data_IF_197462991755
#
_entry.id   IF_197462991755
#
_cell.length_a   1.000
_cell.length_b   1.000
_cell.length_c   1.000
_cell.angle_alpha   90.00
_cell.angle_beta   90.00
_cell.angle_gamma   90.00
#
_symmetry.space_group_name_H-M   'P 1'
#
loop_
_entity.id
_entity.type
_entity.pdbx_description
1 polymer ?
#
# COMPACT_ATOMS: atom_id res chain seq x y z
N UNK A 1 69.61 28.07 -26.83
CA UNK A 1 68.98 29.20 -26.70
C UNK A 1 68.25 29.11 -25.45
N UNK A 2 69.33 29.88 -24.36
CA UNK A 2 68.44 30.46 -23.56
C UNK A 2 67.01 30.01 -22.87
N UNK A 3 66.50 30.02 -21.77
CA UNK A 3 66.13 30.60 -21.00
C UNK A 3 64.11 30.39 -20.99
N UNK A 4 63.31 30.52 -20.52
CA UNK A 4 63.13 30.97 -19.12
C UNK A 4 62.45 30.68 -18.29
N UNK A 5 62.71 30.41 -16.48
CA UNK A 5 61.67 30.26 -15.94
C UNK A 5 60.52 30.81 -15.38
N UNK A 6 59.60 31.16 -14.95
CA UNK A 6 59.56 30.53 -12.54
C UNK A 6 58.27 29.71 -12.40
N UNK A 7 57.83 29.02 -11.05
CA UNK A 7 56.96 29.65 -10.25
C UNK A 7 56.08 28.66 -10.06
N UNK A 8 55.02 28.65 -9.38
CA UNK A 8 54.72 27.80 -7.64
C UNK A 8 54.42 26.83 -7.20
N UNK A 9 54.33 26.23 -5.89
CA UNK A 9 54.00 25.87 -4.90
C UNK A 9 52.21 26.46 -5.03
N UNK A 10 51.51 25.08 -4.09
CA UNK A 10 51.33 24.50 -3.36
C UNK A 10 51.09 22.70 -3.40
N UNK A 11 50.78 21.90 -2.36
CA UNK A 11 51.00 21.66 -0.84
C UNK A 11 51.64 19.99 -1.03
N UNK A 12 51.49 19.84 0.33
CA UNK A 12 52.16 18.84 1.17
C UNK A 12 51.23 17.71 1.78
N UNK A 13 51.43 16.45 1.82
CA UNK A 13 50.47 15.67 2.49
C UNK A 13 51.63 14.55 3.67
N UNK A 14 50.66 14.05 4.67
CA UNK A 14 50.69 13.13 5.55
C UNK A 14 49.56 13.31 6.67
N UNK A 15 48.89 12.25 6.90
CA UNK A 15 49.36 10.23 6.95
C UNK A 15 49.99 10.04 8.29
N UNK A 16 49.10 9.11 8.96
CA UNK A 16 49.80 8.30 10.69
C UNK A 16 49.96 8.94 11.42
N UNK A 17 50.25 9.06 13.26
CA UNK A 17 49.22 7.19 13.21
C UNK A 17 49.95 7.25 14.91
N UNK A 18 49.50 6.74 15.86
CA UNK A 18 49.50 6.15 16.81
C UNK A 18 50.25 6.62 18.51
N UNK A 19 49.74 6.23 19.89
CA UNK A 19 50.29 5.45 21.08
C UNK A 19 50.71 6.75 21.93
N UNK A 20 50.73 7.05 22.80
CA UNK A 20 50.59 5.55 24.15
C UNK A 20 50.23 5.93 25.37
N UNK A 21 49.74 4.80 25.98
CA UNK A 21 49.06 4.88 27.66
C UNK A 21 49.92 5.34 28.77
N UNK A 22 49.17 6.02 29.63
CA UNK A 22 49.13 5.40 31.21
C UNK A 22 48.24 5.29 31.90
N UNK A 23 48.27 4.80 33.15
CA UNK A 23 47.45 4.30 34.10
C UNK A 23 47.23 5.22 35.38
N UNK A 24 46.73 5.28 37.00
CA UNK A 24 44.81 4.97 37.09
C UNK A 24 45.42 4.91 38.39
N UNK A 25 43.67 5.39 38.79
CA UNK A 25 43.43 5.38 40.46
C UNK A 25 41.94 4.70 40.85
N UNK A 26 42.07 4.72 41.50
CA UNK A 26 40.56 4.16 41.64
C UNK A 26 39.85 4.60 42.96
N UNK A 27 38.52 4.82 43.04
CA UNK A 27 37.72 5.47 43.76
C UNK A 27 35.83 4.43 44.12
N UNK A 28 35.51 3.80 45.60
CA UNK A 28 34.90 3.02 45.00
C UNK A 28 33.17 3.48 44.99
N UNK A 29 32.24 2.97 44.44
CA UNK A 29 30.64 2.32 45.61
C UNK A 29 29.90 3.54 45.65
N UNK A 30 28.87 3.85 44.68
CA UNK A 30 27.02 3.12 45.42
C UNK A 30 26.73 2.48 44.75
N UNK A 31 25.73 1.19 44.99
CA UNK A 31 24.93 0.96 44.03
C UNK A 31 24.07 1.21 43.90
N UNK A 32 23.46 1.82 42.61
CA UNK A 32 21.82 2.53 42.64
C UNK A 32 21.53 1.51 41.26
N UNK A 33 20.63 0.76 41.54
CA UNK A 33 19.71 0.01 40.52
C UNK A 33 18.92 0.96 39.32
N UNK A 34 19.24 2.07 38.90
CA UNK A 34 18.32 2.78 37.98
C UNK A 34 17.56 1.97 36.95
N UNK A 35 16.73 1.06 37.04
CA UNK A 35 15.88 0.52 36.39
C UNK A 35 15.68 1.27 34.94
N UNK A 36 16.50 0.95 33.71
CA UNK A 36 16.62 1.81 32.48
C UNK A 36 15.21 1.05 31.76
N UNK A 37 13.93 1.45 32.15
CA UNK A 37 12.48 1.93 31.45
C UNK A 37 13.55 2.03 29.59
N UNK A 38 13.53 0.77 28.98
CA UNK A 38 13.77 1.15 27.70
C UNK A 38 12.18 1.01 26.86
N UNK A 39 11.73 2.80 27.19
CA UNK A 39 10.73 2.56 26.07
C UNK A 39 10.67 2.21 24.52
N UNK A 40 10.31 1.12 24.32
CA UNK A 40 9.75 0.71 23.14
C UNK A 40 9.26 1.54 22.50
N UNK A 41 9.37 1.91 21.02
CA UNK A 41 8.42 2.99 20.12
C UNK A 41 7.22 2.12 20.35
N UNK A 42 6.39 2.93 20.69
CA UNK A 42 4.83 2.52 20.77
C UNK A 42 4.41 2.65 18.99
N UNK A 43 4.50 1.27 18.72
CA UNK A 43 3.63 1.21 17.54
C UNK A 43 2.19 2.09 18.06
N UNK A 44 2.06 2.96 16.04
CA UNK A 44 0.83 3.94 16.39
C UNK A 44 -0.28 2.59 16.59
N UNK A 45 -0.82 3.45 18.00
CA UNK A 45 -2.28 3.03 18.19
C UNK A 45 -3.49 3.61 16.81
N UNK A 46 -4.00 2.35 16.73
CA UNK A 46 -4.99 2.92 15.35
C UNK A 46 -5.82 4.16 16.09
N UNK A 47 -6.14 5.02 15.22
CA UNK A 47 -6.60 6.59 15.64
C UNK A 47 -8.32 6.26 15.44
N UNK A 48 -8.70 5.24 16.30
CA UNK A 48 -10.16 4.83 16.68
C UNK A 48 -10.10 5.73 17.25
N UNK A 49 -9.69 6.40 18.56
CA UNK A 49 -10.09 7.95 19.04
C UNK A 49 -10.63 9.68 18.18
N UNK A 50 -10.12 8.87 16.57
CA UNK A 50 -10.20 9.86 15.75
C UNK A 50 -11.54 9.46 15.15
N UNK A 51 -12.07 8.38 15.56
CA UNK A 51 -12.91 7.53 14.11
C UNK A 51 -12.27 7.17 12.72
N UNK A 52 -11.16 7.22 12.64
CA UNK A 52 -10.56 6.59 11.81
C UNK A 52 -9.48 4.94 11.75
N UNK A 53 -10.01 4.32 10.72
CA UNK A 53 -10.10 3.02 10.98
C UNK A 53 -9.37 2.63 9.07
N UNK A 54 -7.68 2.09 9.95
CA UNK A 54 -7.19 2.05 9.02
C UNK A 54 -6.05 3.06 8.95
N UNK A 55 -5.10 3.58 7.55
CA UNK A 55 -4.16 4.71 7.27
C UNK A 55 -3.90 4.92 5.74
N UNK A 56 -5.13 5.47 5.75
CA UNK A 56 -4.99 6.49 4.18
C UNK A 56 -3.82 7.02 3.69
N UNK A 57 -3.24 7.73 4.89
CA UNK A 57 -2.17 8.75 4.56
C UNK A 57 -1.31 7.83 3.97
N UNK A 58 -0.86 6.80 4.80
CA UNK A 58 0.06 5.42 4.40
C UNK A 58 0.09 5.06 2.85
N UNK A 59 -1.03 4.70 3.01
CA UNK A 59 -1.92 3.46 1.97
C UNK A 59 -1.99 4.21 0.74
N UNK A 60 -2.25 5.60 0.48
CA UNK A 60 -2.70 6.51 -0.70
C UNK A 60 -0.93 6.84 -1.68
N UNK A 61 -0.09 6.35 -0.49
CA UNK A 61 1.30 6.54 -1.74
C UNK A 61 1.58 5.38 -2.68
N UNK A 62 0.67 4.57 -2.47
CA UNK A 62 0.87 3.33 -3.25
C UNK A 62 -0.20 3.21 -4.92
N UNK A 63 -0.83 4.12 -4.34
CA UNK A 63 -2.11 4.59 -5.46
C UNK A 63 -1.51 4.94 -6.96
N UNK A 64 -1.70 4.54 -8.09
CA UNK A 64 -1.23 4.55 -9.53
C UNK A 64 -2.53 4.72 -10.57
N UNK A 65 -2.22 5.93 -11.00
CA UNK A 65 -3.67 5.62 -12.23
C UNK A 65 -3.28 4.74 -13.19
N UNK A 66 -4.11 4.21 -13.41
CA UNK A 66 -4.18 3.20 -14.78
C UNK A 66 -3.98 3.13 -16.20
N UNK A 67 -2.92 3.27 -17.31
CA UNK A 67 -2.90 3.51 -18.27
C UNK A 67 -3.97 2.76 -19.47
N UNK A 68 -3.77 1.46 -19.05
CA UNK A 68 -4.55 -0.07 -19.93
C UNK A 68 -5.69 0.61 -19.98
N UNK A 69 -6.87 -0.28 -20.91
CA UNK A 69 -8.21 -0.41 -20.29
C UNK A 69 -8.55 -1.94 -19.93
N UNK A 70 -8.79 -1.68 -18.54
CA UNK A 70 -9.69 -3.26 -18.26
C UNK A 70 -8.90 -3.89 -16.95
N UNK A 71 -8.03 -3.41 -16.90
CA UNK A 71 -6.92 -3.60 -15.25
C UNK A 71 -7.11 -3.21 -14.12
N UNK A 72 -8.14 -2.50 -13.98
CA UNK A 72 -8.65 -2.51 -12.37
C UNK A 72 -8.10 -2.76 -11.58
N UNK A 73 -8.28 -4.60 -11.76
CA UNK A 73 -8.29 -5.82 -11.12
C UNK A 73 -6.48 -5.82 -10.64
N UNK A 74 -5.90 -5.56 -12.04
CA UNK A 74 -4.03 -5.64 -11.63
C UNK A 74 -3.69 -4.62 -11.04
N UNK A 75 -4.22 -3.53 -11.27
CA UNK A 75 -3.87 -2.29 -10.35
C UNK A 75 -4.22 -2.03 -8.92
N UNK A 76 -5.26 -2.64 -8.58
CA UNK A 76 -5.50 -3.02 -7.08
C UNK A 76 -4.72 -4.03 -6.51
N UNK A 77 -4.36 -4.82 -7.26
CA UNK A 77 -3.54 -5.80 -6.98
C UNK A 77 -2.06 -5.18 -6.58
N UNK A 78 -1.60 -4.65 -7.38
CA UNK A 78 -0.38 -4.19 -7.22
C UNK A 78 -0.41 -2.88 -6.53
N UNK A 79 -1.35 -1.96 -6.08
CA UNK A 79 -1.32 -1.64 -4.76
C UNK A 79 -1.40 -2.16 -3.51
N UNK A 80 -2.12 -3.07 -3.36
CA UNK A 80 -2.00 -3.71 -2.00
C UNK A 80 -0.74 -4.76 -1.90
N UNK A 81 -0.03 -5.21 -3.02
CA UNK A 81 1.61 -5.66 -2.74
C UNK A 81 2.60 -4.46 -2.15
N UNK A 82 2.13 -3.36 -2.86
CA UNK A 82 2.91 -1.85 -2.37
C UNK A 82 2.91 -2.07 -0.91
N UNK A 83 1.21 -1.71 -0.47
CA UNK A 83 1.03 -1.33 0.68
C UNK A 83 1.76 -2.59 1.77
N UNK A 84 1.76 -3.75 1.23
CA UNK A 84 2.42 -4.91 2.13
C UNK A 84 4.02 -5.02 2.15
N UNK A 85 4.53 -4.91 1.01
CA UNK A 85 6.11 -5.43 0.68
C UNK A 85 6.94 -3.79 0.49
N UNK A 86 6.24 -2.53 0.53
CA UNK A 86 7.27 -1.35 0.35
C UNK A 86 7.50 -1.29 -1.35
N UNK A 87 7.15 -2.07 -2.33
CA UNK A 87 6.93 -2.24 -3.55
C UNK A 87 5.95 -2.73 -4.27
N UNK A 88 5.08 -1.68 -4.74
CA UNK A 88 4.27 -1.80 -6.24
C UNK A 88 4.37 -2.40 -7.07
N UNK A 89 4.57 -3.57 -8.06
CA UNK A 89 5.09 -4.25 -9.25
C UNK A 89 4.37 -2.92 -10.20
N UNK A 90 4.94 -2.44 -11.19
CA UNK A 90 4.39 -1.37 -12.17
C UNK A 90 3.48 -2.24 -13.06
N UNK A 91 2.37 -1.33 -14.04
CA UNK A 91 0.97 -1.79 -14.51
C UNK A 91 1.70 -3.01 -15.48
N UNK A 92 2.77 -2.69 -16.33
CA UNK A 92 3.20 -3.74 -17.44
C UNK A 92 3.57 -4.87 -16.40
N UNK A 93 4.02 -5.04 -15.36
CA UNK A 93 4.57 -5.90 -14.27
C UNK A 93 3.41 -7.01 -14.04
N UNK A 94 2.25 -6.38 -13.42
CA UNK A 94 0.99 -7.13 -12.70
C UNK A 94 0.22 -7.36 -13.88
N UNK A 95 0.42 -6.86 -14.92
CA UNK A 95 -0.53 -7.38 -16.32
C UNK A 95 0.00 -8.20 -16.95
N UNK A 96 1.92 -8.01 -17.10
CA UNK A 96 2.18 -9.60 -17.64
C UNK A 96 2.15 -10.59 -16.75
N UNK A 97 2.13 -10.64 -14.98
CA UNK A 97 2.35 -11.88 -14.46
C UNK A 97 1.31 -12.25 -14.55
N UNK A 98 -0.61 -11.63 -14.46
CA UNK A 98 -1.64 -12.00 -14.88
C UNK A 98 -1.85 -12.54 -15.86
N UNK A 99 -1.22 -12.21 -17.02
CA UNK A 99 -0.97 -12.87 -18.41
C UNK A 99 -0.49 -13.94 -18.49
N UNK A 100 0.17 -14.51 -17.57
CA UNK A 100 0.86 -16.06 -17.75
C UNK A 100 0.36 -16.83 -16.37
N UNK A 101 -0.42 -16.09 -15.57
CA UNK A 101 -1.08 -17.15 -14.57
C UNK A 101 -2.30 -17.46 -15.44
N UNK A 102 -3.18 -19.17 -15.04
CA UNK A 102 -4.36 -19.68 -15.60
C UNK A 102 -5.72 -19.37 -14.91
N UNK A 103 -6.47 -18.95 -15.32
CA UNK A 103 -7.47 -18.38 -14.51
C UNK A 103 -8.51 -19.09 -13.77
N UNK A 104 -8.85 -19.50 -13.24
CA UNK A 104 -9.96 -19.44 -12.03
C UNK A 104 -11.52 -19.40 -12.11
N UNK A 105 -11.73 -18.51 -13.53
CA UNK A 105 -12.63 -18.02 -13.85
C UNK A 105 -12.76 -18.54 -15.09
N UNK A 106 -12.32 -18.74 -16.27
CA UNK A 106 -12.54 -19.48 -17.20
C UNK A 106 -11.22 -20.48 -18.29
N UNK A 107 -11.00 -20.76 -19.00
CA UNK A 107 -10.37 -21.35 -19.97
C UNK A 107 -8.98 -19.84 -20.13
N UNK A 108 -8.38 -19.90 -19.91
CA UNK A 108 -6.67 -19.04 -20.69
C UNK A 108 -6.41 -18.28 -19.37
N UNK A 109 -5.20 -17.24 -19.20
CA UNK A 109 -4.94 -16.48 -18.48
C UNK A 109 -5.81 -15.69 -17.99
N UNK A 110 -5.17 -14.99 -16.48
CA UNK A 110 -6.20 -14.31 -15.55
C UNK A 110 -6.96 -12.68 -16.47
N UNK A 111 -5.46 -12.00 -17.37
CA UNK A 111 -6.01 -10.98 -18.42
C UNK A 111 -5.00 -10.79 -19.65
N UNK A 112 -5.97 -10.65 -20.60
CA UNK A 112 -5.22 -10.75 -22.04
C UNK A 112 -6.08 -9.73 -22.28
N UNK A 113 -5.79 -8.20 -21.90
CA UNK A 113 -6.18 -6.55 -22.85
C UNK A 113 -7.60 -7.03 -22.18
N UNK A 114 -8.17 -7.46 -21.59
CA UNK A 114 -9.68 -7.47 -20.97
C UNK A 114 -10.26 -7.64 -19.62
N UNK A 115 -11.45 -7.54 -19.09
CA UNK A 115 -11.83 -7.55 -17.86
C UNK A 115 -10.94 -8.94 -17.16
N UNK A 116 -10.73 -8.69 -15.58
CA UNK A 116 -10.48 -9.70 -15.05
C UNK A 116 -11.48 -9.95 -14.32
N UNK A 117 -11.33 -11.50 -13.84
CA UNK A 117 -12.25 -12.06 -12.97
C UNK A 117 -12.42 -11.52 -11.42
N UNK A 118 -13.41 -11.54 -10.71
CA UNK A 118 -13.50 -11.59 -9.19
C UNK A 118 -12.64 -12.84 -8.68
N UNK A 119 -13.17 -13.75 -9.25
CA UNK A 119 -12.32 -14.96 -8.67
C UNK A 119 -10.66 -15.38 -8.98
N UNK A 120 -10.26 -13.91 -9.77
CA UNK A 120 -8.73 -14.34 -9.99
C UNK A 120 -7.80 -13.30 -9.03
N UNK A 121 -8.63 -12.37 -8.96
CA UNK A 121 -7.59 -11.86 -7.65
C UNK A 121 -6.49 -12.31 -6.68
N UNK A 122 -7.31 -13.34 -5.73
CA UNK A 122 -6.75 -14.42 -4.70
C UNK A 122 -5.82 -14.94 -5.48
N UNK A 123 -5.50 -15.51 -6.89
CA UNK A 123 -4.89 -16.19 -7.78
C UNK A 123 -3.12 -15.12 -7.65
N UNK A 124 -3.79 -14.35 -8.23
CA UNK A 124 -3.17 -13.06 -8.79
C UNK A 124 -2.13 -12.55 -7.63
N UNK A 125 -3.06 -12.16 -6.28
CA UNK A 125 -2.31 -12.10 -5.27
C UNK A 125 -1.38 -13.40 -4.69
N UNK A 126 -1.94 -14.52 -4.48
CA UNK A 126 -0.92 -15.26 -3.98
C UNK A 126 0.05 -15.51 -5.10
N UNK A 127 0.40 -15.00 -6.23
CA UNK A 127 1.98 -14.53 -6.91
C UNK A 127 2.47 -13.88 -6.24
N UNK A 128 2.71 -13.06 -6.12
CA UNK A 128 3.45 -12.36 -5.07
C UNK A 128 3.09 -12.48 -3.25
N UNK A 129 2.75 -13.90 -3.15
CA UNK A 129 2.79 -14.43 -1.73
C UNK A 129 1.94 -14.11 -0.74
N UNK A 130 0.75 -13.13 -1.30
CA UNK A 130 -0.09 -12.69 -0.31
C UNK A 130 -0.90 -13.21 -0.13
N UNK A 131 -1.34 -14.57 0.79
CA UNK A 131 -2.27 -14.67 1.37
C UNK A 131 -3.68 -13.96 1.79
N UNK A 132 -4.84 -14.25 0.68
CA UNK A 132 -5.96 -13.84 1.09
C UNK A 132 -7.38 -14.54 0.63
N UNK A 133 -8.35 -13.68 1.30
CA UNK A 133 -9.42 -14.59 1.31
C UNK A 133 -10.83 -13.55 0.75
N UNK A 134 -11.50 -14.48 0.10
CA UNK A 134 -13.01 -14.08 -0.41
C UNK A 134 -14.15 -14.06 0.66
N UNK A 135 -14.70 -12.90 0.60
CA UNK A 135 -15.50 -12.28 1.50
C UNK A 135 -16.84 -11.52 1.31
N UNK A 136 -17.99 -12.11 1.66
CA UNK A 136 -18.98 -10.93 1.24
C UNK A 136 -19.52 -10.33 2.57
N UNK A 137 -19.03 -9.02 3.29
CA UNK A 137 -18.96 -8.56 5.02
C UNK A 137 -20.40 -7.73 4.36
N UNK A 138 -20.30 -6.50 5.57
CA UNK A 138 -21.13 -5.56 5.72
C UNK A 138 -19.67 -4.24 5.66
N UNK A 139 -20.17 -3.17 6.12
CA UNK A 139 -19.01 -1.84 6.46
C UNK A 139 -18.30 -1.96 7.50
N UNK A 140 -19.12 -2.60 8.75
CA UNK A 140 -18.44 -2.68 10.26
C UNK A 140 -17.45 -3.75 10.14
N UNK A 141 -18.05 -4.79 9.17
CA UNK A 141 -16.80 -5.97 9.25
C UNK A 141 -15.53 -5.28 8.38
N UNK A 142 -15.44 -4.18 7.43
CA UNK A 142 -14.44 -3.72 6.85
C UNK A 142 -13.53 -2.61 7.81
N UNK A 143 -13.98 -2.27 8.37
CA UNK A 143 -13.62 -0.96 9.58
C UNK A 143 -12.98 -2.07 10.45
N UNK A 144 -13.07 -3.11 10.82
CA UNK A 144 -12.41 -4.54 11.80
C UNK A 144 -11.29 -5.11 10.95
N UNK A 145 -11.72 -5.10 9.68
CA UNK A 145 -10.28 -5.23 9.11
C UNK A 145 -8.90 -4.36 9.21
N UNK A 146 -9.78 -3.29 8.47
CA UNK A 146 -8.46 -2.09 8.56
C UNK A 146 -8.43 -1.75 10.30
N UNK A 147 -8.93 -1.79 10.96
CA UNK A 147 -8.26 -1.81 12.31
C UNK A 147 -7.20 -3.27 12.73
N UNK A 148 -7.42 -4.18 11.95
CA UNK A 148 -6.08 -5.47 12.36
C UNK A 148 -5.18 -5.09 11.43
N UNK A 149 -4.99 -4.53 10.65
CA UNK A 149 -4.04 -3.55 9.78
C UNK A 149 -4.26 -4.60 7.66
N UNK A 150 -5.40 -5.06 7.97
CA UNK A 150 -5.67 -5.81 6.53
C UNK A 150 -6.02 -5.16 5.11
N UNK A 151 -5.69 -5.41 4.22
CA UNK A 151 -5.93 -4.82 2.87
C UNK A 151 -6.88 -5.69 2.03
N UNK A 152 -7.61 -4.97 1.36
CA UNK A 152 -8.59 -4.91 0.68
C UNK A 152 -9.29 -4.14 -0.38
N UNK A 153 -9.53 -5.32 -1.36
CA UNK A 153 -9.98 -5.31 -3.08
C UNK A 153 -11.30 -5.21 -2.88
N UNK A 154 -12.19 -4.24 -3.16
CA UNK A 154 -13.94 -4.48 -3.28
C UNK A 154 -14.29 -4.22 -5.11
N UNK A 155 -15.25 -5.25 -5.56
CA UNK A 155 -15.87 -5.11 -6.23
C UNK A 155 -17.31 -4.00 -6.71
N UNK A 156 -16.97 -2.72 -7.06
CA UNK A 156 -17.84 -1.86 -7.34
C UNK A 156 -18.66 -1.43 -8.35
N UNK A 157 -19.57 -0.77 -8.60
CA UNK A 157 -20.55 -0.16 -10.02
C UNK A 157 -19.48 1.32 -9.90
N UNK A 158 -18.84 1.20 -11.08
CA UNK A 158 -18.02 2.76 -11.30
C UNK A 158 -19.11 3.92 -11.64
N UNK A 159 -20.21 3.79 -12.34
CA UNK A 159 -21.45 4.73 -12.42
C UNK A 159 -21.92 4.89 -10.90
N UNK A 160 -21.81 4.57 -10.39
CA UNK A 160 -22.44 4.97 -9.02
C UNK A 160 -21.71 5.92 -8.20
N UNK A 161 -20.45 4.95 -7.86
CA UNK A 161 -19.02 5.46 -7.31
C UNK A 161 -18.59 7.32 -7.88
N UNK A 162 -18.45 7.24 -9.01
CA UNK A 162 -18.02 8.28 -9.90
C UNK A 162 -19.30 9.44 -9.62
N UNK A 163 -21.07 8.96 -9.48
CA UNK A 163 -22.29 9.09 -10.12
C UNK A 163 -22.13 9.48 -11.62
N UNK A 164 -21.23 8.57 -12.27
CA UNK A 164 -21.62 8.77 -13.94
C UNK A 164 -23.04 7.74 -14.30
N UNK A 165 -23.48 8.64 -15.88
CA UNK A 165 -24.86 8.07 -16.41
C UNK A 165 -24.00 6.49 -16.96
N UNK A 166 -24.89 5.43 -17.17
CA UNK A 166 -24.80 4.34 -17.73
C UNK A 166 -25.80 2.85 -16.81
N UNK A 167 -24.81 1.78 -17.13
CA UNK A 167 -25.45 0.75 -16.22
C UNK A 167 -24.95 1.06 -14.72
N UNK A 168 -25.92 0.58 -13.87
CA UNK A 168 -25.75 0.52 -12.65
C UNK A 168 -26.25 -0.51 -11.89
N UNK A 169 -26.55 -1.54 -12.45
CA UNK A 169 -26.90 -2.83 -12.19
C UNK A 169 -26.07 -4.38 -11.98
N UNK A 170 -24.69 -3.57 -11.87
CA UNK A 170 -23.92 -4.77 -11.52
C UNK A 170 -22.62 -4.32 -11.07
N UNK A 171 -21.31 -4.88 -10.93
CA UNK A 171 -20.21 -4.57 -10.52
C UNK A 171 -19.22 -4.36 -12.05
N UNK A 172 -18.18 -3.79 -12.27
CA UNK A 172 -17.55 -3.45 -13.50
C UNK A 172 -16.06 -2.67 -13.31
N UNK A 173 -15.58 -3.00 -11.97
CA UNK A 173 -14.40 -1.85 -11.56
C UNK A 173 -13.87 -2.59 -10.06
N UNK A 174 -12.80 -2.55 -9.56
CA UNK A 174 -12.16 -2.41 -8.53
C UNK A 174 -11.52 -1.33 -7.99
N UNK A 175 -11.47 -1.19 -6.78
CA UNK A 175 -10.87 -0.67 -5.87
C UNK A 175 -10.47 -0.86 -4.53
N UNK A 176 -9.09 -0.49 -3.94
CA UNK A 176 -9.01 -0.45 -3.00
C UNK A 176 -9.41 0.04 -1.64
N UNK A 177 -9.73 -0.61 -0.62
CA UNK A 177 -10.10 0.19 0.62
C UNK A 177 -8.83 0.38 1.58
N UNK A 178 -8.78 1.54 2.09
CA UNK A 178 -7.14 2.35 2.59
C UNK A 178 -7.95 2.62 3.80
N UNK A 179 -9.58 3.34 4.01
CA UNK A 179 -9.83 3.77 5.30
C UNK A 179 -11.19 3.93 5.66
N UNK A 180 -11.83 4.41 6.39
CA UNK A 180 -12.84 4.69 6.60
C UNK A 180 -13.21 5.74 7.87
N UNK A 181 -13.82 6.63 7.95
CA UNK A 181 -13.65 7.55 8.54
C UNK A 181 -15.34 7.94 9.02
N UNK A 182 -15.06 7.48 10.57
CA UNK A 182 -16.96 7.09 10.82
C UNK A 182 -17.75 8.49 11.46
N UNK A 183 -16.53 9.35 11.36
CA UNK A 183 -17.09 10.79 12.08
C UNK A 183 -17.24 11.76 10.77
N UNK A 184 -16.67 11.62 9.83
CA UNK A 184 -16.63 12.51 7.89
C UNK A 184 -17.54 11.09 7.41
N UNK A 185 -18.03 10.46 7.55
CA UNK A 185 -19.17 9.74 6.68
C UNK A 185 -18.48 9.50 5.96
N UNK A 186 -17.02 8.89 5.52
CA UNK A 186 -16.20 8.50 4.14
C UNK A 186 -15.53 7.29 4.11
N UNK A 187 -15.67 6.60 3.25
CA UNK A 187 -14.38 5.23 2.45
C UNK A 187 -13.64 6.42 2.42
N UNK A 188 -12.60 5.92 2.53
CA UNK A 188 -11.38 6.08 1.60
C UNK A 188 -10.42 5.33 1.09
N UNK A 189 -10.97 5.45 -0.74
CA UNK A 189 -10.18 4.35 -1.61
C UNK A 189 -9.19 4.90 -2.62
N UNK A 190 -8.22 3.93 -2.71
CA UNK A 190 -7.39 4.40 -3.83
C UNK A 190 -7.99 3.73 -5.30
N UNK A 191 -8.39 4.29 -6.58
CA UNK A 191 -9.35 3.94 -7.58
C UNK A 191 -8.38 4.51 -8.84
N UNK A 192 -7.99 3.52 -9.00
CA UNK A 192 -7.17 3.40 -9.94
C UNK A 192 -7.34 3.97 -11.95
N UNK A 193 -8.76 4.19 -12.08
CA UNK A 193 -9.43 4.19 -13.06
C UNK A 193 -9.99 5.49 -13.11
N UNK A 194 -8.89 6.26 -12.28
CA UNK A 194 -9.29 8.31 -12.08
C UNK A 194 -8.17 8.92 -12.14
N UNK A 195 -8.20 9.46 -13.18
CA UNK A 195 -6.09 10.45 -12.21
C UNK A 195 -6.78 11.13 -11.17
N UNK A 196 -7.64 11.45 -10.69
CA UNK A 196 -7.56 12.02 -9.55
C UNK A 196 -8.06 10.72 -7.80
N UNK A 197 -7.72 9.48 -8.56
CA UNK A 197 -7.97 8.50 -7.48
C UNK A 197 -7.48 8.20 -6.37
N UNK A 198 -6.93 9.03 -5.84
CA UNK A 198 -5.72 8.87 -4.95
C UNK A 198 -6.53 9.08 -3.53
N UNK A 199 -6.31 8.73 -3.05
CA UNK A 199 -7.32 8.83 -1.36
C UNK A 199 -8.47 9.60 -1.86
N UNK A 200 -9.34 9.03 -2.82
CA UNK A 200 -10.67 9.56 -3.37
C UNK A 200 -11.86 9.29 -2.15
N UNK A 201 -12.20 10.48 -1.38
CA UNK A 201 -13.38 10.18 -0.53
C UNK A 201 -14.70 9.84 -0.89
N UNK A 202 -15.36 8.56 -1.06
CA UNK A 202 -16.32 8.48 -1.25
C UNK A 202 -17.43 8.10 0.46
N UNK A 203 -18.76 8.82 -0.03
CA UNK A 203 -19.50 9.48 1.38
C UNK A 203 -19.66 7.04 1.79
N UNK A 204 -19.62 7.08 2.90
CA UNK A 204 -20.53 5.69 3.08
C UNK A 204 -21.26 5.08 2.29
N UNK A 205 -22.59 5.76 2.23
CA UNK A 205 -23.75 5.10 1.58
C UNK A 205 -23.49 5.29 -0.04
N UNK A 206 -22.79 6.20 -0.79
CA UNK A 206 -22.51 5.99 -2.12
C UNK A 206 -21.65 4.98 -2.32
N UNK A 207 -20.95 4.57 -1.55
CA UNK A 207 -19.85 3.24 -1.42
C UNK A 207 -20.00 2.47 -0.91
N UNK A 208 -21.50 2.02 0.01
CA UNK A 208 -22.27 1.13 0.21
C UNK A 208 -23.40 0.25 -1.10
N UNK A 209 -23.76 1.39 -1.97
CA UNK A 209 -25.04 1.52 -3.49
C UNK A 209 -24.13 0.93 -4.43
N UNK A 210 -22.56 1.47 -4.42
CA UNK A 210 -21.78 0.52 -5.67
C UNK A 210 -20.98 -0.66 -5.48
N UNK A 211 -21.27 -1.01 -3.99
CA UNK A 211 -20.03 -2.26 -3.47
C UNK A 211 -21.53 -3.20 -3.89
N UNK A 212 -22.95 -3.20 -2.86
CA UNK A 212 -24.20 -4.03 -3.08
C UNK A 212 -24.21 -4.53 -4.92
N UNK A 213 -23.48 -3.95 -5.66
CA UNK A 213 -23.85 -4.53 -7.21
C UNK A 213 -23.10 -5.37 -7.44
N UNK A 214 -21.71 -5.96 -6.41
CA UNK A 214 -20.75 -7.27 -6.37
C UNK A 214 -21.76 -8.44 -5.27
N UNK A 215 -22.68 -8.02 -4.95
CA UNK A 215 -22.96 -8.63 -3.62
C UNK A 215 -22.01 -8.75 -2.14
N UNK A 216 -21.35 -7.38 -2.39
CA UNK A 216 -20.60 -6.82 -1.62
C UNK A 216 -19.32 -7.65 -1.44
N UNK A 217 -18.81 -7.75 -2.35
CA UNK A 217 -17.55 -8.62 -3.09
C UNK A 217 -16.52 -8.30 -2.26
N UNK A 218 -15.36 -8.45 -1.51
CA UNK A 218 -14.67 -8.68 -0.91
C UNK A 218 -13.28 -9.46 -1.12
N UNK A 219 -12.19 -9.20 -1.48
CA UNK A 219 -10.58 -9.83 -0.96
C UNK A 219 -10.23 -9.17 -0.12
N UNK A 220 -9.68 -10.39 1.39
CA UNK A 220 -9.14 -9.61 1.92
C UNK A 220 -7.67 -10.35 2.48
N UNK A 221 -6.62 -9.45 2.45
CA UNK A 221 -5.20 -10.18 2.86
C UNK A 221 -5.58 -10.68 4.48
N UNK A 222 -5.28 -12.00 4.76
CA UNK A 222 -5.11 -12.97 6.09
C UNK A 222 -4.08 -12.50 6.92
#
# INVERSE_FOLDING_TARGET
MTNTSTNRIATTASLGLTAALVTAAVAAGVIGSAGTAHSLPRAPTPNSDSGMHGDPAAAASYWRYQQQDFDCAEMAVADVVGEISGHSPSEDEVTGAAANIPSAAHPGPIYSGGRTSNKDLVPLLAHYGIPADVVHPGIDTLIRRLDQGRKMIVGVNDKILWNAPGNRSRENHFVVVIGIDTRANVVHVNDSGVEAGRDEQVRIATFEDAWSKSDNFTVVTR
#
